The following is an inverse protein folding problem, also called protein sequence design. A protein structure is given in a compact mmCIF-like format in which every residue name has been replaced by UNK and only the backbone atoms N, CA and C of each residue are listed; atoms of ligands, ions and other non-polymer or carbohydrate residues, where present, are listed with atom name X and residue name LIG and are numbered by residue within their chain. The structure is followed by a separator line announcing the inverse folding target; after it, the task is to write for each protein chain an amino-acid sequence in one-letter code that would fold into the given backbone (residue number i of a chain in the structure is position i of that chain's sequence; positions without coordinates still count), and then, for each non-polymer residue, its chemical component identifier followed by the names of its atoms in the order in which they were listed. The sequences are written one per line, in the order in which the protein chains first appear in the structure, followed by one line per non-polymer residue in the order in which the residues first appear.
data_IF_583246254819
#
_entry.id   IF_583246254819
#
_cell.length_a   1.000
_cell.length_b   1.000
_cell.length_c   1.000
_cell.angle_alpha   90.00
_cell.angle_beta   90.00
_cell.angle_gamma   90.00
#
_symmetry.space_group_name_H-M   'P 1'
#
loop_
_entity.id
_entity.type
_entity.pdbx_description
1 polymer ?
#
# COMPACT_ATOMS: atom_id res chain seq x y z
N UNK A 1 -20.03 -25.96 -7.58
CA UNK A 1 -18.83 -26.23 -8.86
C UNK A 1 -18.14 -25.29 -9.03
N UNK A 2 -19.02 -24.10 -9.37
CA UNK A 2 -19.11 -22.36 -9.87
C UNK A 2 -17.77 -21.61 -8.92
N UNK A 3 -18.02 -22.11 -7.33
CA UNK A 3 -17.08 -21.61 -6.36
C UNK A 3 -15.38 -22.00 -6.44
N UNK A 4 -15.64 -23.55 -6.78
CA UNK A 4 -14.30 -24.44 -6.58
C UNK A 4 -13.32 -23.80 -8.20
N UNK A 5 -14.29 -23.88 -9.59
CA UNK A 5 -13.78 -23.32 -10.55
C UNK A 5 -13.20 -21.86 -10.04
N UNK A 6 -13.84 -20.77 -9.90
CA UNK A 6 -13.86 -19.53 -9.37
C UNK A 6 -12.35 -19.18 -8.45
N UNK A 7 -12.03 -20.33 -7.91
CA UNK A 7 -10.80 -20.43 -6.72
C UNK A 7 -9.97 -21.55 -7.81
N UNK A 8 -10.18 -22.24 -8.10
CA UNK A 8 -8.85 -22.72 -9.09
C UNK A 8 -8.15 -21.54 -10.10
N UNK A 9 -8.94 -20.86 -10.80
CA UNK A 9 -9.08 -19.57 -11.44
C UNK A 9 -8.35 -18.50 -11.06
N UNK A 10 -8.53 -18.45 -9.97
CA UNK A 10 -7.63 -17.05 -9.25
C UNK A 10 -6.11 -17.65 -8.90
N UNK A 11 -6.22 -18.86 -8.38
CA UNK A 11 -4.95 -19.43 -7.59
C UNK A 11 -3.94 -20.02 -8.61
N UNK A 12 -4.65 -20.01 -10.07
CA UNK A 12 -3.57 -19.99 -11.41
C UNK A 12 -3.51 -19.13 -11.85
N UNK A 13 -4.12 -17.56 -11.77
CA UNK A 13 -3.77 -16.20 -12.72
C UNK A 13 -2.69 -15.98 -11.18
N UNK A 14 -2.93 -16.13 -10.05
CA UNK A 14 -1.73 -16.05 -8.81
C UNK A 14 -0.31 -16.16 -8.89
N UNK A 15 -0.46 -17.61 -9.39
CA UNK A 15 0.75 -18.29 -9.77
C UNK A 15 1.25 -18.08 -11.08
N UNK A 16 0.54 -17.56 -11.94
CA UNK A 16 1.08 -17.13 -13.17
C UNK A 16 1.81 -15.49 -12.79
N UNK A 17 1.22 -14.98 -11.65
CA UNK A 17 2.12 -13.49 -11.71
C UNK A 17 2.87 -14.13 -10.74
N UNK A 18 3.48 -15.14 -9.89
CA UNK A 18 4.22 -15.69 -9.03
C UNK A 18 5.88 -15.47 -9.88
N UNK A 19 5.40 -16.83 -10.82
CA UNK A 19 6.04 -17.03 -11.84
C UNK A 19 6.35 -16.05 -12.76
N UNK A 20 5.86 -15.40 -13.61
CA UNK A 20 5.94 -13.95 -14.30
C UNK A 20 7.05 -12.91 -13.53
N UNK A 21 6.96 -12.45 -11.77
CA UNK A 21 8.07 -11.85 -11.13
C UNK A 21 9.26 -12.50 -10.81
N UNK A 22 9.13 -13.96 -11.00
CA UNK A 22 10.56 -14.63 -10.88
C UNK A 22 11.40 -14.55 -11.82
N UNK A 23 10.58 -14.66 -12.99
CA UNK A 23 11.39 -14.04 -14.29
C UNK A 23 12.05 -13.04 -14.43
N UNK A 24 11.30 -12.19 -14.17
CA UNK A 24 11.36 -10.67 -14.03
C UNK A 24 12.79 -9.99 -12.91
N UNK A 25 13.07 -10.93 -11.63
CA UNK A 25 13.51 -10.85 -10.77
C UNK A 25 15.00 -11.17 -11.37
N UNK A 26 14.84 -12.64 -11.77
CA UNK A 26 16.32 -12.69 -12.54
C UNK A 26 16.70 -11.90 -13.60
N UNK A 27 16.09 -11.45 -14.44
CA UNK A 27 16.23 -11.17 -15.94
C UNK A 27 17.23 -9.37 -15.19
N UNK A 28 16.45 -8.36 -14.15
CA UNK A 28 16.76 -7.40 -13.52
C UNK A 28 18.21 -7.50 -12.59
N UNK A 29 18.29 -8.55 -12.06
CA UNK A 29 19.51 -9.09 -10.89
C UNK A 29 19.21 -8.32 -9.95
N UNK A 30 18.23 -7.71 -9.15
CA UNK A 30 18.48 -7.34 -8.09
C UNK A 30 18.82 -7.40 -6.92
N UNK A 31 18.66 -9.20 -6.92
CA UNK A 31 19.33 -9.56 -5.65
C UNK A 31 21.10 -9.68 -6.01
N UNK A 32 21.56 -9.87 -6.92
CA UNK A 32 22.50 -9.59 -7.33
C UNK A 32 23.17 -8.12 -7.10
N UNK A 33 22.99 -7.36 -7.77
CA UNK A 33 23.32 -6.36 -7.57
C UNK A 33 23.53 -5.09 -5.98
N UNK A 34 22.84 -5.82 -5.43
CA UNK A 34 23.29 -5.32 -3.88
C UNK A 34 24.42 -6.01 -3.58
N UNK A 35 25.11 -6.52 -3.81
CA UNK A 35 26.58 -7.05 -3.66
C UNK A 35 27.75 -6.67 -4.43
N UNK A 36 27.21 -5.94 -5.42
CA UNK A 36 27.68 -4.98 -6.75
C UNK A 36 27.71 -3.55 -6.71
N UNK A 37 27.74 -2.94 -5.79
CA UNK A 37 27.64 -1.21 -5.62
C UNK A 37 27.99 -0.64 -5.93
N UNK A 38 29.13 -0.98 -6.96
CA UNK A 38 30.28 -0.14 -7.63
C UNK A 38 29.78 -0.10 -9.25
N UNK A 39 28.80 -1.48 -9.51
CA UNK A 39 27.79 -1.07 -10.94
C UNK A 39 26.84 -0.12 -10.45
N UNK A 40 26.02 -0.71 -9.29
CA UNK A 40 25.01 0.80 -9.52
C UNK A 40 25.67 2.43 -9.60
N UNK A 41 26.33 2.34 -8.59
CA UNK A 41 27.40 3.53 -8.67
C UNK A 41 27.70 4.08 -10.29
N UNK A 42 27.96 3.43 -11.11
CA UNK A 42 28.47 3.46 -12.69
C UNK A 42 27.04 3.71 -13.51
N UNK A 43 26.19 3.04 -12.52
CA UNK A 43 25.00 2.64 -13.90
C UNK A 43 24.34 4.96 -14.77
N UNK A 44 23.95 4.93 -15.68
CA UNK A 44 23.63 6.22 -15.72
C UNK A 44 21.97 6.54 -14.67
N UNK A 45 21.99 7.97 -14.87
CA UNK A 45 20.87 8.14 -13.89
C UNK A 45 19.19 7.68 -14.45
N UNK A 46 19.36 7.65 -15.60
CA UNK A 46 18.13 7.03 -16.12
C UNK A 46 17.58 5.67 -15.93
N UNK A 47 19.10 4.74 -15.60
CA UNK A 47 18.68 3.36 -15.61
C UNK A 47 18.61 3.15 -14.27
N UNK A 48 19.14 4.35 -12.88
CA UNK A 48 19.22 4.12 -11.74
C UNK A 48 17.55 4.42 -11.35
N UNK A 49 16.66 5.24 -11.91
CA UNK A 49 15.25 5.69 -11.76
C UNK A 49 14.69 4.04 -12.22
N UNK A 50 14.87 3.96 -13.54
CA UNK A 50 14.38 2.40 -13.86
C UNK A 50 14.47 1.50 -12.83
N UNK A 51 15.26 1.13 -12.36
CA UNK A 51 15.75 0.39 -11.38
C UNK A 51 15.13 0.11 -9.80
N UNK A 52 15.37 1.95 -9.93
CA UNK A 52 14.22 1.96 -8.64
C UNK A 52 12.58 1.78 -8.68
N UNK A 53 12.55 2.29 -9.40
CA UNK A 53 11.24 2.20 -10.43
C UNK A 53 10.68 0.22 -10.68
N UNK A 54 11.17 -0.03 -11.16
CA UNK A 54 11.51 -1.86 -11.09
C UNK A 54 11.07 -2.57 -9.61
N UNK A 55 12.67 -2.18 -8.96
CA UNK A 55 12.00 -2.68 -7.49
C UNK A 55 10.84 -2.19 -6.52
N UNK A 56 10.41 -0.97 -6.98
CA UNK A 56 9.02 -0.43 -6.40
C UNK A 56 7.95 -1.51 -6.61
N UNK A 57 7.85 -2.11 -8.07
CA UNK A 57 6.62 -2.61 -8.92
C UNK A 57 6.86 -4.17 -8.28
N UNK A 58 8.17 -4.65 -8.04
CA UNK A 58 8.47 -5.66 -7.26
C UNK A 58 8.16 -6.32 -5.88
N UNK A 59 7.91 -5.24 -5.47
CA UNK A 59 7.45 -5.19 -4.22
C UNK A 59 5.99 -4.76 -4.05
N UNK A 60 5.33 -4.16 -4.69
CA UNK A 60 3.79 -4.32 -5.04
C UNK A 60 3.52 -5.14 -5.42
N UNK A 61 4.11 -6.36 -6.66
CA UNK A 61 3.64 -7.24 -7.13
C UNK A 61 3.64 -8.64 -6.21
N UNK A 62 4.59 -8.77 -5.40
CA UNK A 62 4.69 -9.85 -4.38
C UNK A 62 3.46 -9.86 -3.32
N UNK A 63 3.24 -8.68 -2.66
CA UNK A 63 1.98 -8.18 -1.98
C UNK A 63 0.71 -8.51 -2.74
N UNK A 64 0.36 -8.24 -4.06
CA UNK A 64 -0.59 -8.50 -4.87
C UNK A 64 -0.86 -10.22 -4.71
N UNK A 65 0.23 -10.90 -5.10
CA UNK A 65 0.24 -12.04 -5.06
C UNK A 65 -0.12 -12.66 -4.05
N UNK A 66 0.53 -12.41 -2.56
CA UNK A 66 0.73 -12.59 -1.38
C UNK A 66 -0.70 -13.14 -0.50
N UNK A 67 -0.92 -11.59 -0.54
CA UNK A 67 -3.04 -11.23 -0.19
C UNK A 67 -3.57 -11.93 -1.28
N UNK A 68 -3.23 -11.61 -2.49
CA UNK A 68 -4.65 -12.16 -3.38
C UNK A 68 -4.43 -13.79 -3.29
N UNK A 69 -3.93 -14.49 -3.06
CA UNK A 69 -3.51 -16.23 -2.95
C UNK A 69 -4.41 -16.49 -1.37
N UNK A 70 -3.73 -15.88 -0.60
CA UNK A 70 -4.74 -15.41 0.83
C UNK A 70 -6.32 -15.00 0.83
N UNK A 71 -6.56 -13.90 -0.05
CA UNK A 71 -7.53 -13.92 0.16
C UNK A 71 -8.49 -14.63 -0.41
N UNK A 72 -7.88 -15.72 -1.28
CA UNK A 72 -8.68 -16.24 -2.83
C UNK A 72 -9.25 -17.47 -1.57
N UNK A 73 -8.49 -17.94 -0.65
CA UNK A 73 -8.48 -19.05 -0.10
C UNK A 73 -10.08 -18.73 1.59
N UNK A 74 -9.58 -17.70 1.47
CA UNK A 74 -10.21 -16.92 2.76
C UNK A 74 -11.90 -16.73 2.09
N UNK A 75 -11.63 -16.38 0.94
CA UNK A 75 -13.24 -15.95 0.30
C UNK A 75 -14.05 -17.80 0.14
N UNK A 76 -13.33 -18.69 -0.22
CA UNK A 76 -13.17 -19.85 -0.31
C UNK A 76 -14.02 -20.26 1.15
N UNK A 77 -13.68 -20.02 1.68
CA UNK A 77 -14.32 -20.04 4.01
C UNK A 77 -15.47 -19.27 3.83
N UNK A 78 -15.87 -18.54 3.15
CA UNK A 78 -16.84 -17.24 3.49
C UNK A 78 -15.98 -16.31 4.01
N UNK A 79 -14.82 -16.55 4.33
CA UNK A 79 -14.05 -15.09 5.77
C UNK A 79 -13.92 -14.02 4.39
N UNK A 80 -14.59 -12.76 5.07
CA UNK A 80 -14.52 -11.49 4.28
C UNK A 80 -13.19 -10.96 4.71
N UNK A 81 -12.03 -10.80 3.81
CA UNK A 81 -10.83 -10.49 3.59
C UNK A 81 -10.80 -8.96 3.45
N UNK A 82 -9.77 -8.49 4.24
CA UNK A 82 -9.42 -6.67 3.71
C UNK A 82 -9.16 -6.87 2.27
N UNK A 83 -9.51 -5.58 1.41
CA UNK A 83 -9.11 -5.42 0.28
C UNK A 83 -7.75 -5.29 -0.36
N UNK A 84 -7.60 -5.73 -1.31
CA UNK A 84 -6.44 -6.07 -2.15
C UNK A 84 -5.31 -4.51 -1.82
N UNK A 85 -4.04 -4.72 -2.23
CA UNK A 85 -3.19 -3.55 -2.05
C UNK A 85 -3.88 -2.62 -2.91
N UNK A 86 -3.46 -1.37 -2.60
CA UNK A 86 -3.85 -0.45 -4.46
C UNK A 86 -2.16 -0.04 -5.18
N UNK A 87 -2.20 0.23 -6.06
CA UNK A 87 -0.98 0.16 -6.79
C UNK A 87 0.00 1.76 -6.06
N UNK A 88 1.63 1.10 -5.85
CA UNK A 88 2.11 2.48 -5.17
C UNK A 88 1.81 3.34 -6.13
N UNK A 89 2.63 3.36 -7.58
CA UNK A 89 2.61 4.38 -8.48
C UNK A 89 1.16 5.39 -8.72
N UNK A 90 0.12 4.90 -8.42
CA UNK A 90 -1.28 5.20 -8.18
C UNK A 90 -1.24 6.59 -7.45
N UNK A 91 -0.76 6.37 -6.12
CA UNK A 91 -0.94 7.23 -5.04
C UNK A 91 0.00 8.32 -4.91
N UNK A 92 -0.63 9.36 -4.94
CA UNK A 92 0.63 11.04 -5.08
C UNK A 92 0.49 10.67 -3.18
N UNK A 93 0.04 11.08 -2.61
CA UNK A 93 -0.03 11.36 -1.19
C UNK A 93 -0.03 10.31 -0.03
N UNK A 94 1.49 11.17 0.69
CA UNK A 94 2.00 9.75 1.33
C UNK A 94 1.46 9.47 2.69
N UNK A 95 0.17 10.32 2.98
CA UNK A 95 -0.62 9.74 4.07
C UNK A 95 -1.65 8.68 3.60
N UNK A 96 -2.43 8.62 2.28
CA UNK A 96 -2.75 7.40 1.60
C UNK A 96 -2.56 6.46 1.50
N UNK A 97 -1.37 6.66 1.08
CA UNK A 97 -0.26 5.33 0.78
C UNK A 97 0.16 4.48 1.99
N UNK A 98 0.08 5.25 3.33
CA UNK A 98 -0.25 4.15 4.19
C UNK A 98 -1.66 3.40 4.62
N UNK A 99 -2.84 4.30 4.11
CA UNK A 99 -4.06 3.77 4.45
C UNK A 99 -4.76 2.65 3.52
N UNK A 100 -3.79 2.54 2.06
CA UNK A 100 -4.88 1.76 1.59
C UNK A 100 -3.75 0.92 0.50
N UNK A 101 -2.09 0.80 0.54
CA UNK A 101 -0.51 -0.03 0.85
C UNK A 101 -1.33 -1.30 1.43
N UNK A 102 -1.51 -1.34 2.30
CA UNK A 102 -1.84 -2.58 3.33
C UNK A 102 -2.80 -1.97 4.29
N UNK A 103 -4.04 -2.46 4.35
CA UNK A 103 -5.02 -2.01 5.22
C UNK A 103 -5.23 -2.54 6.14
N UNK A 104 -4.59 -4.12 5.92
CA UNK A 104 -4.27 -4.91 7.34
C UNK A 104 -3.13 -4.66 8.51
N UNK A 105 -2.33 -4.16 7.78
CA UNK A 105 -1.23 -4.09 8.42
C UNK A 105 -1.71 -2.62 9.07
N UNK A 106 -2.24 -1.31 8.62
CA UNK A 106 -2.45 -0.60 8.71
C UNK A 106 -3.76 -0.21 9.99
N UNK A 107 -4.56 -1.01 9.79
CA UNK A 107 -5.80 -1.58 10.99
C UNK A 107 -4.96 -2.21 12.07
N UNK A 108 -3.90 -3.06 12.06
CA UNK A 108 -2.88 -3.90 13.35
C UNK A 108 -2.37 -3.00 14.15
N UNK A 109 -1.46 -1.85 13.25
CA UNK A 109 -0.85 -0.61 13.64
C UNK A 109 -1.64 -0.02 14.81
N UNK A 110 -2.35 0.33 13.86
CA UNK A 110 -3.56 1.72 14.60
C UNK A 110 -4.40 1.17 16.05
N UNK A 111 -4.71 -0.01 15.87
CA UNK A 111 -5.31 -1.22 16.84
C UNK A 111 -4.33 -0.64 18.15
N UNK A 112 -2.92 -1.53 17.54
CA UNK A 112 -2.23 -1.47 18.21
C UNK A 112 -2.14 -0.27 19.53
N UNK A 113 -1.43 0.71 19.02
CA UNK A 113 -1.04 2.13 19.06
C UNK A 113 -1.90 2.84 19.94
N UNK A 114 -3.06 2.43 19.56
CA UNK A 114 -4.92 3.46 20.39
C UNK A 114 -4.79 2.29 21.58
N UNK A 115 -4.69 0.67 21.37
CA UNK A 115 -4.86 -0.10 22.56
C UNK A 115 -3.71 0.46 23.71
N UNK A 116 -2.29 0.16 22.96
CA UNK A 116 -1.23 1.23 23.99
C UNK A 116 -0.70 2.52 24.78
N UNK A 117 -2.09 3.73 23.95
CA UNK A 117 -2.33 5.06 24.19
C UNK A 117 -3.37 5.05 25.52
N UNK A 118 -4.09 3.82 24.94
CA UNK A 118 -5.52 3.85 26.39
C UNK A 118 -4.70 3.73 27.37
N UNK A 119 -3.86 2.88 27.73
CA UNK A 119 -3.49 2.20 29.07
C UNK A 119 -2.67 3.62 29.79
N UNK A 120 -2.84 3.62 31.33
CA UNK A 120 -2.47 4.24 32.15
C UNK A 120 -0.62 4.19 31.75
N UNK A 121 -0.25 3.66 31.90
CA UNK A 121 1.50 3.34 31.50
C UNK A 121 1.95 4.36 30.61
N UNK A 122 1.39 4.27 29.44
CA UNK A 122 1.84 5.03 28.55
C UNK A 122 1.31 6.73 28.39
N UNK A 123 0.41 6.71 28.93
CA UNK A 123 0.13 8.10 29.67
C UNK A 123 0.61 8.94 29.81
N UNK A 124 1.53 7.85 30.92
CA UNK A 124 2.67 8.98 31.60
C UNK A 124 3.96 9.53 31.26
N UNK A 125 4.38 8.25 30.06
CA UNK A 125 5.41 8.30 29.28
C UNK A 125 5.69 8.98 28.27
N UNK A 126 4.26 9.19 27.24
CA UNK A 126 4.39 10.30 26.52
C UNK A 126 3.39 11.38 26.27
N UNK A 127 3.31 12.40 27.31
CA UNK A 127 2.09 13.55 27.55
C UNK A 127 2.00 14.37 26.57
N UNK A 128 3.06 14.56 25.83
CA UNK A 128 2.41 15.40 24.28
C UNK A 128 2.08 15.08 23.39
N UNK A 129 1.87 13.64 23.14
CA UNK A 129 1.48 12.80 21.97
C UNK A 129 -0.25 12.49 22.99
N UNK A 130 -0.24 12.23 24.28
CA UNK A 130 -1.79 12.43 24.74
C UNK A 130 -2.39 13.48 24.32
N UNK A 131 -1.83 14.49 24.22
CA UNK A 131 -2.51 16.42 24.20
C UNK A 131 -2.73 16.05 22.44
N UNK A 132 -1.82 16.15 21.51
CA UNK A 132 -2.30 15.73 20.27
C UNK A 132 -3.40 15.13 19.75
N UNK A 133 -3.67 13.55 20.50
CA UNK A 133 -5.42 13.25 20.92
C UNK A 133 -6.47 13.60 20.85
N UNK A 134 -6.85 14.91 21.73
CA UNK A 134 -7.62 15.76 22.06
C UNK A 134 -7.41 16.46 21.12
N UNK A 135 -6.66 17.27 20.86
CA UNK A 135 -7.11 18.27 19.32
C UNK A 135 -7.16 17.65 18.27
N UNK A 136 -6.84 16.92 17.96
CA UNK A 136 -7.08 16.21 16.63
C UNK A 136 -8.88 15.69 16.51
N UNK A 137 -9.57 15.96 17.51
CA UNK A 137 -11.43 15.56 18.01
C UNK A 137 -11.93 16.61 17.82
N UNK A 138 -11.17 17.99 16.69
CA UNK A 138 -11.89 19.05 16.28
C UNK A 138 -11.85 19.51 14.80
N UNK A 139 -12.22 18.31 14.30
CA UNK A 139 -12.63 18.94 12.50
C UNK A 139 -13.52 17.66 12.24
N UNK A 140 -14.87 18.18 12.59
CA UNK A 140 -16.03 17.91 11.60
C UNK A 140 -16.00 17.58 10.41
N UNK A 141 -16.17 16.23 9.67
CA UNK A 141 -16.21 16.07 8.21
C UNK A 141 -17.78 16.80 8.57
N UNK A 142 -17.34 18.18 7.77
CA UNK A 142 -18.52 18.63 7.18
C UNK A 142 -18.83 18.09 5.76
N UNK A 143 -19.88 17.34 6.05
CA UNK A 143 -21.11 17.12 4.60
C UNK A 143 -21.50 18.98 4.19
N UNK A 144 -20.90 18.84 3.02
CA UNK A 144 -21.75 20.13 2.00
C UNK A 144 -22.43 19.46 0.85
N UNK A 145 -23.58 18.81 1.02
CA UNK A 145 -24.44 18.66 0.00
C UNK A 145 -25.09 20.19 -0.72
N UNK A 146 -24.44 20.20 -2.21
CA UNK A 146 -25.61 21.28 -3.07
C UNK A 146 -25.18 22.51 -3.21
N UNK A 147 -24.49 23.11 -3.88
CA UNK A 147 -25.08 24.45 -5.13
C UNK A 147 -24.20 24.34 -6.40
N UNK A 148 -24.79 24.41 -7.44
CA UNK A 148 -24.16 25.06 -8.59
C UNK A 148 -24.42 26.44 -8.61
N UNK A 149 -22.90 26.77 -8.77
CA UNK A 149 -22.87 27.81 -9.89
C UNK A 149 -21.40 28.49 -10.06
N UNK A 150 -21.27 28.43 -11.47
CA UNK A 150 -20.12 28.98 -12.37
C UNK A 150 -18.79 29.27 -12.02
N UNK A 151 -17.62 28.10 -12.22
CA UNK A 151 -16.56 28.30 -12.61
C UNK A 151 -16.06 29.36 -13.65
N UNK A 152 -16.43 30.37 -13.23
CA UNK A 152 -15.28 31.40 -14.18
C UNK A 152 -13.80 30.86 -14.36
N UNK A 153 -13.48 30.29 -15.49
CA UNK A 153 -12.02 30.64 -15.85
C UNK A 153 -11.16 31.83 -15.77
N UNK A 154 -10.06 31.70 -15.00
CA UNK A 154 -8.64 32.99 -14.87
C UNK A 154 -7.70 32.02 -15.27
N UNK A 155 -7.15 31.77 -16.59
CA UNK A 155 -5.82 31.69 -16.87
C UNK A 155 -5.22 33.02 -16.18
N UNK A 156 -4.13 32.68 -15.58
CA UNK A 156 -3.32 33.75 -15.71
C UNK A 156 -1.68 32.97 -15.36
N UNK A 157 -0.99 32.65 -16.93
CA UNK A 157 0.65 32.77 -17.63
C UNK A 157 1.13 33.94 -16.31
N UNK A 158 2.46 33.30 -15.33
CA UNK A 158 3.92 33.70 -16.17
C UNK A 158 4.67 32.99 -15.80
#
# INVERSE_FOLDING_TARGET
MTRLCSLLLNVARFSAWLVFTEIALHLVYSNSLVQHPKVVAEMGSWSLYGLGYCMGQFFMLKYVVMYGLMGTIAQAENINAPRHPKCIARISLYSDMWRYFDEGLYRFLLRGIRKGMSTRKWRGEFPELSRMTTSARRRPLSTTQGSHSSLHLRQSHV
#
